data_IF_499580889285
#
_entry.id   IF_499580889285
#
_cell.length_a   1.000
_cell.length_b   1.000
_cell.length_c   1.000
_cell.angle_alpha   90.00
_cell.angle_beta   90.00
_cell.angle_gamma   90.00
#
_symmetry.space_group_name_H-M   'P 1'
#
loop_
_entity.id
_entity.type
_entity.pdbx_description
1 polymer ?
#
# COMPACT_ATOMS: atom_id res chain seq x y z
N UNK A 1 -24.84 -1.74 -10.07
CA UNK A 1 -23.47 -2.57 -10.30
C UNK A 1 -22.83 -2.41 -9.05
N UNK A 2 -22.30 -3.24 -7.95
CA UNK A 2 -21.78 -3.18 -6.98
C UNK A 2 -20.16 -2.65 -7.08
N UNK A 3 -19.97 -2.01 -6.39
CA UNK A 3 -17.88 -1.86 -6.04
C UNK A 3 -17.22 -3.20 -6.83
N UNK A 4 -17.66 -4.19 -6.05
CA UNK A 4 -17.10 -5.61 -5.89
C UNK A 4 -17.24 -6.52 -7.47
N UNK A 5 -18.56 -6.02 -7.71
CA UNK A 5 -18.63 -6.56 -9.15
C UNK A 5 -17.78 -6.15 -9.84
N UNK A 6 -17.62 -4.78 -10.05
CA UNK A 6 -17.14 -3.76 -11.07
C UNK A 6 -14.86 -3.96 -10.83
N UNK A 7 -14.93 -4.56 -9.87
CA UNK A 7 -13.78 -4.78 -9.28
C UNK A 7 -13.36 -6.52 -9.80
N UNK A 8 -14.24 -7.65 -9.59
CA UNK A 8 -14.76 -8.90 -9.74
C UNK A 8 -14.02 -9.25 -11.25
N UNK A 9 -14.75 -8.52 -12.28
CA UNK A 9 -15.12 -8.42 -13.47
C UNK A 9 -13.50 -7.87 -13.99
N UNK A 10 -13.24 -6.84 -13.60
CA UNK A 10 -12.08 -5.72 -14.09
C UNK A 10 -10.54 -6.68 -14.08
N UNK A 11 -10.93 -7.41 -12.89
CA UNK A 11 -9.60 -8.13 -12.69
C UNK A 11 -9.42 -9.68 -13.42
N UNK A 12 -10.51 -10.30 -13.10
CA UNK A 12 -11.42 -11.39 -14.09
C UNK A 12 -10.59 -11.12 -15.45
N UNK A 13 -10.84 -10.22 -16.14
CA UNK A 13 -10.23 -9.52 -17.53
C UNK A 13 -8.69 -9.60 -17.66
N UNK A 14 -8.03 -9.64 -16.38
CA UNK A 14 -6.31 -9.77 -16.46
C UNK A 14 -6.22 -11.25 -15.96
N UNK A 15 -7.13 -12.03 -15.89
CA UNK A 15 -6.55 -14.14 -15.04
C UNK A 15 -6.63 -13.98 -13.78
N UNK A 16 -6.84 -12.64 -12.94
CA UNK A 16 -6.58 -12.12 -11.60
C UNK A 16 -7.72 -13.01 -10.76
N UNK A 17 -7.40 -14.41 -10.05
CA UNK A 17 -8.36 -14.78 -8.71
C UNK A 17 -8.99 -13.41 -8.12
N UNK A 18 -10.42 -13.55 -8.09
CA UNK A 18 -10.62 -12.64 -6.34
C UNK A 18 -11.04 -13.33 -6.13
N UNK A 19 -10.96 -13.06 -4.10
CA UNK A 19 -11.83 -13.99 -3.35
C UNK A 19 -12.84 -12.82 -2.16
N UNK A 20 -13.62 -13.10 -2.07
CA UNK A 20 -14.41 -12.68 -0.67
C UNK A 20 -13.77 -12.70 0.59
N UNK A 21 -13.52 -11.67 0.95
CA UNK A 21 -13.63 -11.77 3.03
C UNK A 21 -14.40 -10.70 3.36
N UNK A 22 -15.06 -10.88 4.52
CA UNK A 22 -16.03 -10.21 5.63
C UNK A 22 -15.96 -8.90 5.19
N UNK A 23 -14.83 -8.46 4.75
CA UNK A 23 -14.58 -6.45 5.10
C UNK A 23 -14.13 -6.39 3.44
N UNK A 24 -13.69 -7.24 2.67
CA UNK A 24 -12.26 -6.63 2.24
C UNK A 24 -13.15 -7.75 0.66
N UNK A 25 -12.14 -7.30 -0.59
CA UNK A 25 -11.69 -8.45 -1.90
C UNK A 25 -10.53 -8.79 -1.56
N UNK A 26 -10.04 -9.92 -1.79
CA UNK A 26 -8.36 -10.30 -1.86
C UNK A 26 -8.69 -10.91 -3.13
N UNK A 27 -7.18 -10.39 -3.96
CA UNK A 27 -7.08 -10.76 -5.08
C UNK A 27 -5.39 -11.23 -5.40
N UNK A 28 -5.40 -12.44 -5.87
CA UNK A 28 -3.76 -12.83 -6.39
C UNK A 28 -3.25 -12.69 -7.59
N UNK A 29 -2.04 -12.39 -7.65
CA UNK A 29 -1.35 -12.33 -9.01
C UNK A 29 -1.56 -13.59 -9.29
N UNK A 30 -1.64 -13.90 -10.83
CA UNK A 30 -0.90 -15.08 -11.09
C UNK A 30 0.35 -15.30 -11.64
N UNK A 31 0.72 -14.21 -11.79
CA UNK A 31 2.06 -14.36 -12.40
C UNK A 31 3.62 -13.87 -10.99
N UNK A 32 2.49 -13.67 -10.08
CA UNK A 32 3.33 -13.19 -9.12
C UNK A 32 2.86 -13.97 -8.02
N UNK A 33 3.16 -14.81 -7.18
CA UNK A 33 2.64 -15.65 -5.86
C UNK A 33 3.30 -14.67 -4.61
N UNK A 34 3.92 -13.67 -4.26
CA UNK A 34 4.19 -12.54 -4.11
C UNK A 34 3.77 -11.62 -3.69
N UNK A 35 2.81 -11.18 -4.26
CA UNK A 35 2.11 -10.19 -4.55
C UNK A 35 0.50 -10.85 -4.19
N UNK A 36 -0.12 -9.86 -3.03
CA UNK A 36 -1.64 -10.09 -2.22
C UNK A 36 -2.37 -8.63 -3.01
N UNK A 37 -3.38 -8.22 -3.04
CA UNK A 37 -3.74 -7.53 -3.23
C UNK A 37 -5.03 -7.34 -2.33
N UNK A 38 -5.11 -6.64 -1.34
CA UNK A 38 -6.51 -6.11 -0.45
C UNK A 38 -7.56 -5.13 -1.39
N UNK A 39 -8.93 -4.73 -1.95
CA UNK A 39 -9.51 -4.40 -1.95
C UNK A 39 -10.73 -3.84 -0.99
N UNK A 40 -10.86 -3.00 -0.59
CA UNK A 40 -11.39 -2.29 0.31
C UNK A 40 -12.02 -1.40 -0.31
N UNK A 41 -13.79 -0.82 0.79
CA UNK A 41 -14.09 0.81 0.43
C UNK A 41 -14.14 1.40 1.78
N UNK A 42 -13.98 2.52 1.55
CA UNK A 42 -14.03 3.48 2.70
C UNK A 42 -15.42 4.03 1.98
N UNK A 43 -15.94 4.55 3.52
CA UNK A 43 -16.77 5.79 3.65
C UNK A 43 -16.18 6.51 3.76
N UNK A 44 -16.36 8.17 2.93
CA UNK A 44 -15.84 9.41 3.91
C UNK A 44 -17.05 9.73 4.49
N UNK A 45 -17.14 10.03 6.13
CA UNK A 45 -17.28 10.92 7.27
C UNK A 45 -18.01 11.86 6.46
N UNK A 46 -19.83 11.94 6.02
CA UNK A 46 -20.37 13.24 5.86
C UNK A 46 -20.26 13.78 4.07
N UNK A 47 -20.32 12.04 3.72
CA UNK A 47 -20.18 12.54 2.11
C UNK A 47 -21.08 11.27 1.47
N UNK A 48 -21.64 11.61 0.34
CA UNK A 48 -21.90 10.27 -0.52
C UNK A 48 -20.82 9.64 -1.78
N UNK A 49 -20.00 10.14 -1.09
CA UNK A 49 -18.63 10.14 -2.23
C UNK A 49 -18.44 8.34 -1.46
N UNK A 50 -17.51 7.12 -2.45
CA UNK A 50 -17.38 5.91 -1.92
C UNK A 50 -16.05 6.43 -2.44
N UNK A 51 -14.39 5.84 -1.55
CA UNK A 51 -13.21 5.98 -2.12
C UNK A 51 -13.27 4.35 -1.76
N UNK A 52 -12.26 3.36 -3.12
CA UNK A 52 -11.87 2.63 -2.79
C UNK A 52 -10.28 2.67 -2.87
N UNK A 53 -9.75 1.45 -2.00
CA UNK A 53 -8.63 1.83 -1.62
C UNK A 53 -8.31 0.08 -2.21
N UNK A 54 -6.50 0.52 -2.58
CA UNK A 54 -6.06 -0.91 -3.27
C UNK A 54 -4.74 -1.00 -2.81
N UNK A 55 -4.38 -2.32 -2.07
CA UNK A 55 -3.52 -2.66 -1.20
C UNK A 55 -2.73 -3.77 -1.43
N UNK A 56 -1.52 -3.10 -2.40
CA UNK A 56 -0.69 -3.98 -2.82
C UNK A 56 0.00 -4.57 -1.48
N UNK A 57 0.44 -5.87 -1.13
CA UNK A 57 1.38 -6.26 -0.02
C UNK A 57 1.68 -7.32 -0.94
N UNK A 58 3.49 -6.72 -0.78
CA UNK A 58 4.54 -7.30 -1.84
C UNK A 58 5.45 -7.91 -1.07
N UNK A 59 5.84 -8.73 -0.77
CA UNK A 59 6.40 -10.16 0.35
C UNK A 59 7.38 -9.74 -0.41
N UNK A 60 8.91 -9.86 -0.09
CA UNK A 60 9.99 -9.46 -0.37
C UNK A 60 11.24 -10.63 0.61
N UNK A 61 10.99 -11.33 1.42
CA UNK A 61 11.60 -12.12 2.16
C UNK A 61 10.37 -12.40 3.82
N UNK A 62 11.00 -14.16 4.29
CA UNK A 62 10.89 -14.44 5.14
C UNK A 62 12.31 -15.39 5.75
N UNK A 63 11.48 -15.23 7.39
CA UNK A 63 12.50 -16.20 8.14
C UNK A 63 13.97 -15.59 7.98
N UNK A 64 14.34 -13.97 7.64
CA UNK A 64 15.66 -13.24 8.00
C UNK A 64 16.57 -13.05 9.01
N UNK A 65 17.70 -13.71 9.26
CA UNK A 65 18.50 -13.09 10.26
C UNK A 65 18.37 -11.67 10.31
N UNK A 66 18.22 -10.87 11.63
CA UNK A 66 18.26 -9.27 11.28
C UNK A 66 17.32 -8.93 10.82
N UNK A 67 16.24 -9.13 10.65
CA UNK A 67 14.85 -8.92 9.72
C UNK A 67 14.36 -7.37 10.07
N UNK A 68 14.30 -7.45 12.02
CA UNK A 68 14.29 -6.17 12.62
C UNK A 68 15.56 -5.10 12.35
N UNK A 69 16.19 -5.31 11.73
CA UNK A 69 16.76 -3.82 11.49
C UNK A 69 16.79 -3.69 9.59
N UNK A 70 16.73 -4.73 9.05
CA UNK A 70 15.86 -4.22 7.74
C UNK A 70 14.71 -3.53 7.52
N UNK A 71 13.70 -4.01 8.85
CA UNK A 71 12.16 -3.37 8.68
C UNK A 71 12.54 -2.06 9.55
N UNK A 72 13.78 -1.74 10.03
CA UNK A 72 13.98 -0.46 10.66
C UNK A 72 14.20 0.54 9.05
N UNK A 73 15.44 0.20 8.77
CA UNK A 73 15.40 0.90 7.22
C UNK A 73 14.76 1.14 6.41
N UNK A 74 13.48 -0.77 6.07
CA UNK A 74 12.54 0.05 4.70
C UNK A 74 11.60 1.18 5.59
N UNK A 75 11.20 0.83 6.73
CA UNK A 75 10.73 1.96 7.26
C UNK A 75 11.20 3.34 7.36
N UNK A 76 12.36 3.73 7.49
CA UNK A 76 12.97 5.19 7.09
C UNK A 76 12.80 5.33 5.60
N UNK A 77 12.72 4.52 4.59
CA UNK A 77 12.21 4.99 3.41
C UNK A 77 11.27 4.95 2.93
N UNK A 78 9.87 4.67 4.16
CA UNK A 78 8.58 4.99 3.40
C UNK A 78 8.01 6.53 3.39
N UNK A 79 7.46 6.38 2.10
CA UNK A 79 7.02 8.05 1.17
C UNK A 79 5.57 7.75 0.85
N UNK A 80 5.35 8.73 0.82
CA UNK A 80 3.90 9.70 0.29
C UNK A 80 3.80 10.08 -0.95
N UNK A 81 3.01 10.16 -1.60
CA UNK A 81 2.65 10.81 -2.83
C UNK A 81 1.20 11.25 -3.18
N UNK A 82 0.85 12.68 -3.25
CA UNK A 82 -0.20 13.16 -3.66
C UNK A 82 -0.67 13.53 -4.57
N UNK A 83 -1.78 13.38 -5.58
CA UNK A 83 -1.70 14.26 -6.87
C UNK A 83 -2.84 15.42 -6.42
N UNK A 84 -1.67 16.15 -7.20
CA UNK A 84 -2.26 17.94 -6.07
C UNK A 84 -2.95 18.35 -7.46
N UNK A 85 -3.14 19.97 -7.45
CA UNK A 85 -3.45 21.22 -8.48
C UNK A 85 -4.73 20.63 -8.71
N UNK A 86 -5.17 21.93 -9.82
CA UNK A 86 -6.44 21.76 -10.78
C UNK A 86 -6.56 20.83 -11.74
N UNK A 87 -7.22 19.79 -11.64
CA UNK A 87 -6.93 18.26 -12.34
C UNK A 87 -6.01 17.07 -11.98
N UNK A 88 -5.44 17.80 -10.70
CA UNK A 88 -5.03 16.67 -10.60
C UNK A 88 -3.39 16.21 -10.94
N UNK A 89 -2.94 17.21 -11.76
CA UNK A 89 -1.48 17.37 -12.51
C UNK A 89 -0.49 16.92 -12.22
N UNK A 90 -0.37 17.77 -10.74
CA UNK A 90 1.28 17.38 -9.79
C UNK A 90 1.03 16.65 -8.88
N UNK A 91 2.30 15.46 -8.88
CA UNK A 91 2.45 14.28 -8.40
C UNK A 91 3.17 15.70 -7.13
N UNK A 92 2.91 15.28 -6.09
CA UNK A 92 3.66 15.69 -4.39
C UNK A 92 4.01 14.90 -3.88
N UNK A 93 5.46 14.74 -3.80
CA UNK A 93 5.74 13.14 -3.16
C UNK A 93 6.86 13.97 -1.22
N UNK A 94 6.49 12.88 -1.18
CA UNK A 94 7.33 13.31 0.66
C UNK A 94 7.59 12.48 1.60
N UNK A 95 8.30 12.06 2.14
CA UNK A 95 8.48 11.01 3.48
C UNK A 95 7.04 10.68 4.20
N UNK A 96 6.57 9.46 4.69
CA UNK A 96 5.38 9.20 5.20
C UNK A 96 5.29 10.18 6.24
N UNK A 97 4.26 10.77 6.27
CA UNK A 97 3.91 11.41 7.52
C UNK A 97 3.62 10.77 9.20
N UNK A 98 3.29 9.38 8.93
CA UNK A 98 3.03 8.78 10.04
C UNK A 98 4.39 8.43 10.92
N UNK A 99 5.34 8.47 10.12
CA UNK A 99 7.06 8.26 10.45
C UNK A 99 6.99 8.80 12.50
N UNK A 100 6.53 10.07 12.14
CA UNK A 100 6.56 10.44 13.42
C UNK A 100 6.05 10.33 14.11
N UNK A 101 4.56 9.60 14.46
CA UNK A 101 3.92 8.95 14.86
C UNK A 101 4.55 7.67 15.54
N UNK A 102 5.11 6.64 14.40
CA UNK A 102 5.96 5.39 14.65
C UNK A 102 7.05 5.58 15.95
N UNK A 103 7.62 6.70 15.23
CA UNK A 103 8.76 6.85 16.39
C UNK A 103 8.87 6.77 18.06
N UNK A 104 7.80 7.39 18.42
CA UNK A 104 6.94 7.16 19.71
C UNK A 104 6.51 5.69 20.01
N UNK A 105 6.63 4.69 19.21
CA UNK A 105 6.30 3.14 19.35
C UNK A 105 7.87 2.19 19.35
N UNK A 106 8.81 2.69 18.27
CA UNK A 106 9.89 1.89 17.49
C UNK A 106 11.14 2.89 17.91
N UNK A 107 10.92 3.80 18.45
CA UNK A 107 12.47 4.45 18.66
C UNK A 107 12.50 5.43 17.64
N UNK A 108 13.83 6.70 17.82
CA UNK A 108 14.13 7.26 16.83
C UNK A 108 14.41 7.05 15.23
N UNK A 109 13.71 7.58 14.31
CA UNK A 109 13.55 6.98 12.84
C UNK A 109 14.97 7.83 12.25
N UNK A 110 15.39 7.57 11.24
CA UNK A 110 16.04 8.54 10.38
C UNK A 110 15.87 8.65 8.85
N UNK A 111 14.06 9.47 8.76
CA UNK A 111 14.30 9.24 7.46
C UNK A 111 14.87 9.41 6.36
N UNK A 112 14.92 8.67 5.34
CA UNK A 112 15.73 8.78 3.76
C UNK A 112 15.11 9.09 2.85
N UNK A 113 15.59 9.36 1.86
CA UNK A 113 15.12 9.43 0.75
C UNK A 113 15.33 8.81 -0.90
N UNK A 114 16.34 7.47 -0.23
CA UNK A 114 16.90 6.36 -1.74
C UNK A 114 15.72 5.94 -2.50
N UNK A 115 14.22 5.27 -1.57
CA UNK A 115 13.80 5.04 -2.43
C UNK A 115 12.84 5.78 -2.96
N UNK A 116 12.76 6.93 -2.72
CA UNK A 116 11.95 7.96 -3.15
C UNK A 116 12.35 9.14 -4.69
N UNK A 117 13.59 8.96 -4.28
CA UNK A 117 14.56 9.66 -5.51
C UNK A 117 14.78 7.86 -6.65
N UNK A 118 15.14 7.03 -6.12
CA UNK A 118 14.93 5.50 -7.13
C UNK A 118 13.69 5.96 -7.99
N UNK A 119 12.32 5.95 -6.98
CA UNK A 119 10.98 6.16 -7.54
C UNK A 119 10.92 7.17 -8.27
N UNK A 120 11.31 8.28 -8.14
CA UNK A 120 11.22 9.15 -8.89
C UNK A 120 12.17 9.18 -10.01
N UNK A 121 13.05 8.91 -10.25
CA UNK A 121 13.82 8.68 -11.55
C UNK A 121 13.44 7.29 -12.50
N UNK A 122 12.12 6.32 -12.27
CA UNK A 122 11.79 5.94 -12.94
C UNK A 122 10.83 6.00 -13.75
N UNK A 123 11.05 7.05 -15.27
CA UNK A 123 9.88 7.33 -15.97
C UNK A 123 8.90 6.62 -16.35
N UNK A 124 9.01 5.56 -16.67
CA UNK A 124 7.77 4.24 -16.93
C UNK A 124 6.80 4.70 -15.75
N UNK A 125 7.53 4.11 -14.36
CA UNK A 125 6.26 4.29 -13.37
C UNK A 125 5.68 5.25 -12.97
N UNK A 126 6.79 6.40 -13.08
CA UNK A 126 5.75 7.65 -13.05
C UNK A 126 4.82 7.79 -13.87
N UNK A 127 5.15 7.80 -15.25
CA UNK A 127 3.89 7.59 -16.72
C UNK A 127 2.77 6.85 -15.97
N UNK A 128 2.94 5.46 -15.61
CA UNK A 128 1.99 4.85 -14.96
C UNK A 128 1.03 5.66 -13.80
N UNK A 129 1.91 5.84 -13.42
CA UNK A 129 1.27 7.09 -11.48
C UNK A 129 0.32 7.94 -12.32
N UNK A 130 0.43 8.73 -12.89
CA UNK A 130 -0.20 9.61 -13.60
C UNK A 130 -1.16 9.01 -14.44
N UNK A 131 -1.26 8.01 -15.15
CA UNK A 131 -2.32 7.23 -16.12
C UNK A 131 -3.19 6.46 -14.98
N UNK A 132 -2.55 5.82 -13.66
CA UNK A 132 -3.47 5.42 -12.88
C UNK A 132 -4.46 6.35 -12.29
N UNK A 133 -3.44 7.57 -11.71
CA UNK A 133 -4.21 8.79 -11.12
C UNK A 133 -5.40 8.68 -9.68
N UNK A 134 -4.27 7.53 -9.00
CA UNK A 134 -4.76 7.37 -7.34
C UNK A 134 -4.67 8.61 -6.86
N UNK A 135 -5.47 9.25 -5.68
CA UNK A 135 -5.65 10.36 -4.80
C UNK A 135 -4.13 10.35 -4.05
N UNK A 136 -4.01 9.35 -3.59
CA UNK A 136 -2.74 9.25 -2.75
C UNK A 136 -2.13 7.70 -2.79
N UNK A 137 -0.73 7.76 -3.00
CA UNK A 137 -0.06 6.44 -2.71
C UNK A 137 0.35 6.76 -1.06
N UNK A 138 0.86 5.54 -0.96
CA UNK A 138 1.55 5.24 0.30
C UNK A 138 2.28 4.40 0.32
N UNK A 139 3.55 4.09 0.37
CA UNK A 139 4.46 3.16 0.14
C UNK A 139 5.45 2.85 1.89
N UNK A 140 4.71 1.72 2.68
CA UNK A 140 5.54 1.49 3.99
C UNK A 140 5.34 0.11 4.10
N UNK A 141 6.68 -0.09 5.06
CA UNK A 141 6.26 -2.11 5.27
C UNK A 141 5.47 -2.10 6.09
N UNK A 142 5.46 -3.51 6.15
CA UNK A 142 4.06 -4.30 6.59
C UNK A 142 4.50 -4.18 8.09
N UNK A 143 3.97 -3.34 9.30
CA UNK A 143 4.02 -3.44 10.39
C UNK A 143 2.61 -3.91 11.46
N UNK A 144 2.54 -5.10 10.64
CA UNK A 144 1.20 -5.62 11.68
C UNK A 144 1.44 -7.03 11.10
N UNK A 145 0.75 -8.46 12.18
CA UNK A 145 0.90 -9.41 11.19
C UNK A 145 -0.48 -9.66 10.79
N UNK A 146 -0.04 -10.22 9.38
CA UNK A 146 -1.13 -10.68 8.44
C UNK A 146 -2.43 -10.85 8.81
N UNK A 147 -2.60 -11.50 9.87
CA UNK A 147 -4.29 -12.06 10.74
C UNK A 147 -4.37 -10.91 11.09
N UNK A 148 -4.34 -9.72 11.35
CA UNK A 148 -4.96 -8.22 11.93
C UNK A 148 -4.34 -7.23 10.83
N UNK A 149 -4.33 -7.27 9.44
CA UNK A 149 -4.26 -6.71 8.67
C UNK A 149 -5.90 -5.75 8.29
N UNK A 150 -6.93 -6.95 7.89
CA UNK A 150 -8.05 -6.34 7.97
C UNK A 150 -8.16 -4.99 8.98
N UNK A 151 -8.11 -4.90 10.30
CA UNK A 151 -8.10 -4.56 11.55
C UNK A 151 -7.71 -3.15 11.21
N UNK A 152 -6.32 -3.23 11.20
CA UNK A 152 -5.53 -2.14 10.87
C UNK A 152 -5.61 -1.73 9.64
N UNK A 153 -5.93 -2.28 8.94
CA UNK A 153 -6.79 -1.77 7.38
C UNK A 153 -8.24 -0.69 7.74
N UNK A 154 -8.86 -1.30 8.46
CA UNK A 154 -10.22 -0.83 8.66
C UNK A 154 -10.02 0.36 9.64
N UNK A 155 -9.77 0.34 10.77
CA UNK A 155 -9.45 1.38 11.94
C UNK A 155 -8.81 2.38 11.43
N UNK A 156 -9.82 3.90 11.73
CA UNK A 156 -9.28 5.14 11.95
C UNK A 156 -7.96 5.64 12.40
N UNK A 157 -6.96 6.35 11.97
CA UNK A 157 -5.58 6.15 12.48
C UNK A 157 -5.95 6.65 14.11
N UNK A 158 -6.94 7.43 14.64
CA UNK A 158 -7.56 8.34 15.80
C UNK A 158 -7.94 6.98 16.27
N UNK A 159 -8.31 6.04 16.31
CA UNK A 159 -8.65 4.85 16.87
C UNK A 159 -7.48 3.89 16.78
N UNK A 160 -6.17 4.44 16.90
CA UNK A 160 -5.05 3.09 17.28
C UNK A 160 -5.11 3.07 18.57
N UNK A 161 -5.88 2.32 19.13
CA UNK A 161 -6.02 1.92 20.40
C UNK A 161 -4.69 1.38 21.09
N UNK A 162 -4.58 1.27 22.41
CA UNK A 162 -3.79 1.03 23.03
C UNK A 162 -3.14 -0.57 22.65
N UNK A 163 -4.21 -1.33 22.00
CA UNK A 163 -4.34 -3.47 21.73
C UNK A 163 -3.41 -2.74 20.54
N UNK A 164 -3.64 -1.67 19.36
CA UNK A 164 -2.83 -1.56 18.25
C UNK A 164 -1.35 -1.23 18.30
N UNK A 165 -1.42 -0.45 19.18
CA UNK A 165 0.04 0.09 19.15
C UNK A 165 1.16 -0.60 20.30
N UNK A 166 0.47 -2.14 21.00
CA UNK A 166 1.35 -3.34 20.97
C UNK A 166 1.35 -4.34 20.21
N UNK A 167 0.62 -4.16 19.29
CA UNK A 167 0.85 -5.31 18.54
C UNK A 167 1.95 -5.04 16.92
N UNK A 168 2.11 -3.31 16.97
CA UNK A 168 2.88 -2.73 15.70
C UNK A 168 4.38 -2.75 17.11
N UNK A 169 3.96 -2.86 17.76
CA UNK A 169 5.25 -2.53 18.67
C UNK A 169 6.05 -4.05 18.55
N UNK A 170 5.59 -4.87 18.90
CA UNK A 170 5.44 -6.68 19.04
C UNK A 170 6.57 -7.10 18.05
N UNK A 171 5.29 -6.45 16.62
CA UNK A 171 5.52 -7.24 14.80
C UNK A 171 7.38 -6.39 14.56
N UNK A 172 7.53 -5.00 14.86
CA UNK A 172 8.60 -4.81 15.07
C UNK A 172 9.67 -4.93 15.59
N UNK A 173 9.95 -5.83 16.71
CA UNK A 173 10.81 -6.23 18.13
C UNK A 173 10.80 -7.64 17.13
N UNK A 174 10.02 -8.69 16.44
CA UNK A 174 9.97 -10.00 15.63
C UNK A 174 8.87 -9.96 14.81
N UNK A 175 9.54 -9.83 13.36
CA UNK A 175 8.65 -9.19 12.14
C UNK A 175 8.68 -11.18 11.66
N UNK A 176 7.18 -11.48 11.43
CA UNK A 176 7.39 -12.64 10.83
C UNK A 176 7.92 -13.08 9.20
N UNK A 177 7.60 -11.38 8.87
CA UNK A 177 8.19 -11.40 7.32
C UNK A 177 8.15 -9.85 6.97
N UNK A 178 9.46 -9.42 6.01
CA UNK A 178 9.77 -8.63 5.23
C UNK A 178 8.67 -8.22 3.96
N UNK A 179 7.98 -7.50 4.06
CA UNK A 179 6.82 -6.77 3.07
C UNK A 179 6.31 -5.58 2.91
N UNK A 180 6.41 -5.02 1.80
CA UNK A 180 5.96 -3.41 1.47
C UNK A 180 4.52 -3.33 1.23
N UNK A 181 3.67 -2.57 2.13
CA UNK A 181 2.53 -2.10 1.67
C UNK A 181 2.39 -0.93 0.74
N UNK A 182 1.62 -0.96 0.00
CA UNK A 182 1.20 0.30 -1.48
C UNK A 182 0.07 0.31 -1.17
N UNK A 183 -0.24 1.33 -0.49
CA UNK A 183 -1.81 1.91 -0.27
C UNK A 183 -1.98 2.82 -1.58
N UNK A 184 -2.95 2.29 -2.61
CA UNK A 184 -3.72 3.25 -3.82
C UNK A 184 -5.35 3.81 -3.07
N UNK A 185 -5.35 5.48 -2.92
CA UNK A 185 -6.41 5.80 -3.21
C UNK A 185 -7.00 6.08 -3.84
N UNK A 186 -8.33 6.27 -4.70
CA UNK A 186 -9.45 6.31 -5.64
C UNK A 186 -10.84 6.60 -5.06
N UNK A 187 -11.10 7.53 -6.03
CA UNK A 187 -12.44 7.87 -5.94
C UNK A 187 -13.64 6.36 -6.90
N UNK A 188 -14.31 6.13 -6.29
CA UNK A 188 -15.53 5.54 -6.61
C UNK A 188 -16.94 5.56 -6.93
N UNK A 189 -17.59 5.44 -7.97
CA UNK A 189 -18.97 5.74 -8.79
C UNK A 189 -18.28 7.02 -9.96
N UNK A 190 -17.11 6.80 -10.41
CA UNK A 190 -17.15 7.99 -11.51
C UNK A 190 -17.01 6.68 -12.82
N UNK A 191 -17.13 7.33 -14.34
CA UNK A 191 -17.04 6.54 -15.21
C UNK A 191 -15.74 6.21 -15.24
N UNK A 192 -15.91 4.95 -16.53
CA UNK A 192 -14.61 3.84 -16.12
C UNK A 192 -13.56 3.44 -15.11
N UNK A 193 -14.67 2.79 -14.16
CA UNK A 193 -14.04 2.46 -12.97
C UNK A 193 -13.43 1.27 -13.26
N UNK A 194 -13.90 0.21 -14.05
CA UNK A 194 -12.82 -0.78 -14.60
C UNK A 194 -11.49 -0.82 -14.74
N UNK A 195 -11.89 0.41 -15.95
CA UNK A 195 -10.48 0.89 -16.06
C UNK A 195 -9.34 1.26 -15.12
N UNK A 196 -10.11 1.91 -14.27
CA UNK A 196 -9.38 2.14 -13.09
C UNK A 196 -8.99 1.45 -12.02
N UNK A 197 -9.59 0.33 -11.81
CA UNK A 197 -9.34 -0.95 -10.96
C UNK A 197 -8.35 -1.54 -11.75
N UNK A 198 -8.00 -1.45 -13.12
CA UNK A 198 -7.26 -2.33 -13.97
C UNK A 198 -5.29 -1.41 -14.16
N UNK A 199 -6.13 -0.23 -14.16
CA UNK A 199 -4.67 0.30 -14.06
C UNK A 199 -3.88 0.49 -12.64
N UNK A 200 -4.70 0.46 -11.68
CA UNK A 200 -3.89 0.98 -10.05
C UNK A 200 -3.51 -0.59 -9.92
N UNK A 201 -4.18 -1.71 -10.42
CA UNK A 201 -3.88 -3.03 -10.06
C UNK A 201 -2.35 -2.97 -10.61
N UNK A 202 -1.98 -2.83 -12.11
CA UNK A 202 -0.72 -2.66 -12.84
C UNK A 202 0.38 -1.93 -11.83
N UNK A 203 -0.31 -0.83 -11.61
CA UNK A 203 0.74 -0.34 -10.97
C UNK A 203 1.19 -0.87 -9.72
N UNK A 204 0.43 -1.44 -8.87
CA UNK A 204 0.87 -2.37 -7.55
C UNK A 204 2.27 -3.72 -8.34
N UNK A 205 2.21 -4.06 -9.22
CA UNK A 205 2.74 -5.33 -9.86
C UNK A 205 3.92 -4.57 -10.20
N UNK A 206 3.93 -3.12 -10.51
CA UNK A 206 5.37 -2.14 -11.15
C UNK A 206 6.16 -1.59 -9.82
N UNK A 207 5.49 -1.21 -8.78
CA UNK A 207 5.82 -1.07 -7.37
C UNK A 207 6.58 -2.53 -6.60
N UNK A 208 5.78 -3.62 -7.14
CA UNK A 208 6.64 -4.90 -6.57
C UNK A 208 7.90 -4.89 -7.14
N UNK A 209 8.03 -4.90 -8.31
CA UNK A 209 9.57 -5.18 -9.15
C UNK A 209 10.22 -4.06 -8.06
N UNK A 210 10.04 -2.82 -8.26
CA UNK A 210 11.58 -1.60 -7.85
C UNK A 210 11.30 -2.17 -6.24
N UNK A 211 10.76 -2.05 -5.26
CA UNK A 211 10.53 -2.90 -4.35
C UNK A 211 11.38 -3.83 -3.72
N UNK A 212 10.97 -4.65 -4.01
CA UNK A 212 11.54 -6.13 -4.22
C UNK A 212 13.15 -5.75 -4.07
N UNK A 213 13.73 -4.86 -5.46
CA UNK A 213 14.96 -5.02 -6.13
C UNK A 213 15.36 -4.25 -5.16
N UNK A 214 15.17 -2.92 -4.70
CA UNK A 214 15.56 -1.81 -3.64
C UNK A 214 15.66 -2.65 -2.12
N UNK A 215 14.85 -3.85 -1.51
CA UNK A 215 15.13 -4.53 -0.49
C UNK A 215 16.14 -4.93 -0.47
N UNK A 216 16.77 -5.59 -1.71
CA UNK A 216 17.73 -6.56 -1.67
C UNK A 216 18.69 -5.96 -1.66
N UNK A 217 19.41 -4.53 -1.61
CA UNK A 217 19.92 -3.63 -1.16
C UNK A 217 20.13 -3.44 0.19
N UNK A 218 19.36 -3.54 1.49
CA UNK A 218 19.07 -3.43 2.65
C UNK A 218 19.57 -4.73 3.63
N UNK A 219 19.94 -5.37 2.63
CA UNK A 219 20.62 -6.68 3.33
C UNK A 219 21.50 -6.30 3.54
#
# INVERSE_FOLDING_TARGET
>A
MSWRDVVRRSLGELGVSVEESRRCLIARSPDDPHLTVAILQRRLHMSLDRKVEMIGVIEVARDVEGAREVLRRMLEESFEAELKGIFRKTLKMRSWRELKYLEGLCGPLRPSSQLLEAIRADEELMREVMRAAPDMIEVFPELISPEYMEVYMTASHAAMGPLMRRMIARYMEEPERLAWYVRLHFMYGLPRMGTKVKRNYRLLTRFGERLRNFTRQLF
#
